data_IF_059975147706
#
_entry.id   IF_059975147706
#
_cell.length_a   1.000
_cell.length_b   1.000
_cell.length_c   1.000
_cell.angle_alpha   90.00
_cell.angle_beta   90.00
_cell.angle_gamma   90.00
#
_symmetry.space_group_name_H-M   'P 1'
#
loop_
_entity.id
_entity.type
_entity.pdbx_description
1 polymer ?
#
# COMPACT_ATOMS: atom_id res chain seq x y z
N UNK A 1 1.54 -23.75 -10.02
CA UNK A 1 0.64 -22.91 -11.07
C UNK A 1 -0.60 -23.59 -10.49
N UNK A 2 -1.15 -23.38 -9.70
CA UNK A 2 -2.67 -23.55 -9.52
C UNK A 2 -3.46 -22.60 -10.19
N UNK A 3 -4.88 -22.61 -10.30
CA UNK A 3 -5.70 -21.68 -10.75
C UNK A 3 -6.71 -21.73 -10.01
N UNK A 4 -6.98 -20.30 -9.22
CA UNK A 4 -8.01 -20.31 -7.89
C UNK A 4 -9.48 -19.07 -8.34
N UNK A 5 -10.56 -19.62 -8.35
CA UNK A 5 -11.49 -19.06 -8.94
C UNK A 5 -12.70 -19.13 -7.91
N UNK A 6 -12.93 -17.78 -7.40
CA UNK A 6 -14.08 -17.83 -6.38
C UNK A 6 -15.24 -17.53 -6.88
N UNK A 7 -16.02 -16.58 -6.00
CA UNK A 7 -18.00 -16.52 -6.67
C UNK A 7 -17.29 -14.97 -6.79
N UNK A 8 -18.96 -14.46 -7.15
CA UNK A 8 -19.00 -13.29 -6.52
C UNK A 8 -19.57 -12.66 -5.79
N UNK A 9 -19.48 -13.52 -4.50
CA UNK A 9 -19.88 -13.24 -3.07
C UNK A 9 -18.36 -13.36 -1.86
N UNK A 10 -18.74 -12.81 -1.12
CA UNK A 10 -17.45 -12.67 0.14
C UNK A 10 -16.81 -14.21 0.13
N UNK A 11 -15.66 -14.10 -0.32
CA UNK A 11 -14.96 -15.51 -0.19
C UNK A 11 -13.64 -16.03 1.01
N UNK A 12 -13.19 -16.89 1.08
CA UNK A 12 -11.68 -17.05 1.70
C UNK A 12 -10.99 -17.96 0.44
N UNK A 13 -9.73 -17.68 -0.04
CA UNK A 13 -9.31 -18.16 -1.15
C UNK A 13 -7.89 -18.06 -0.44
N UNK A 14 -7.57 -19.72 -0.42
CA UNK A 14 -5.31 -20.03 -0.24
C UNK A 14 -5.41 -20.51 -1.26
N UNK A 15 -4.24 -19.93 -1.56
CA UNK A 15 -3.04 -20.72 -2.71
C UNK A 15 -2.41 -22.19 -1.93
N UNK A 16 -1.46 -22.31 -2.61
CA UNK A 16 -0.46 -23.51 -2.77
C UNK A 16 1.09 -22.93 -2.64
N UNK A 17 1.80 -23.64 -2.37
CA UNK A 17 2.99 -23.24 -1.93
C UNK A 17 4.19 -23.28 -3.45
N UNK A 18 3.36 -22.89 -4.30
CA UNK A 18 4.16 -22.33 -5.19
C UNK A 18 3.03 -21.67 -6.40
N UNK A 19 3.66 -20.66 -7.28
CA UNK A 19 2.77 -19.85 -8.24
C UNK A 19 1.57 -19.76 -8.39
N UNK A 20 0.79 -19.41 -7.50
CA UNK A 20 -0.67 -19.00 -8.03
C UNK A 20 -1.05 -17.78 -8.85
N UNK A 21 -2.63 -18.16 -9.63
CA UNK A 21 -2.79 -17.28 -10.35
C UNK A 21 -4.64 -17.24 -9.24
N UNK A 22 -5.27 -16.11 -8.86
CA UNK A 22 -6.36 -16.21 -8.11
C UNK A 22 -7.11 -14.94 -8.91
N UNK A 23 -8.27 -15.52 -9.00
CA UNK A 23 -9.55 -14.01 -9.49
C UNK A 23 -10.34 -14.49 -8.36
N UNK A 24 -10.68 -13.52 -7.58
CA UNK A 24 -11.72 -13.11 -6.27
C UNK A 24 -12.77 -13.15 -6.99
N UNK A 25 -13.32 -11.80 -7.83
CA UNK A 25 -14.25 -11.30 -8.48
C UNK A 25 -15.29 -10.78 -7.85
N UNK A 26 -16.43 -10.59 -8.01
CA UNK A 26 -17.18 -9.49 -7.15
C UNK A 26 -17.50 -9.84 -5.56
N UNK A 27 -17.31 -9.08 -4.44
CA UNK A 27 -16.83 -9.31 -3.30
C UNK A 27 -16.38 -8.64 -2.22
N UNK A 28 -16.51 -8.90 -0.90
CA UNK A 28 -15.37 -8.63 -0.18
C UNK A 28 -14.36 -9.90 0.25
N UNK A 29 -13.50 -10.22 -0.28
CA UNK A 29 -12.73 -11.36 -0.52
C UNK A 29 -11.62 -11.07 0.51
N UNK A 30 -10.99 -12.28 0.53
CA UNK A 30 -10.09 -12.68 1.59
C UNK A 30 -8.94 -13.44 1.24
N UNK A 31 -7.89 -13.21 0.18
CA UNK A 31 -7.27 -14.17 -0.69
C UNK A 31 -5.79 -14.17 0.09
N UNK A 32 -5.26 -15.35 0.23
CA UNK A 32 -4.11 -16.03 0.56
C UNK A 32 -3.29 -16.60 0.27
N UNK A 33 -2.38 -16.50 -0.80
CA UNK A 33 -1.62 -17.77 -1.59
C UNK A 33 -0.71 -18.01 -1.03
N UNK A 34 0.45 -17.92 -0.51
CA UNK A 34 1.88 -18.26 0.26
C UNK A 34 2.66 -18.44 -0.36
N UNK A 35 3.67 -19.47 -0.38
CA UNK A 35 4.84 -19.43 -1.36
C UNK A 35 4.69 -19.45 -2.77
N UNK A 36 6.01 -18.62 -3.40
CA UNK A 36 5.64 -18.26 -5.59
C UNK A 36 5.37 -17.20 -5.73
N UNK A 37 5.04 -16.87 -6.29
CA UNK A 37 5.37 -15.98 -7.10
C UNK A 37 4.02 -15.98 -8.18
N UNK A 38 3.12 -15.07 -7.37
CA UNK A 38 1.94 -15.02 -7.35
C UNK A 38 0.95 -13.79 -8.20
N UNK A 39 -0.35 -14.52 -8.78
CA UNK A 39 -0.94 -13.36 -9.00
C UNK A 39 -2.30 -13.20 -8.78
N UNK A 40 -2.76 -12.36 -7.98
CA UNK A 40 -4.20 -12.12 -7.10
C UNK A 40 -4.92 -10.84 -7.91
N UNK A 41 -5.91 -11.16 -7.67
CA UNK A 41 -6.86 -10.35 -8.99
C UNK A 41 -8.64 -10.30 -7.93
N UNK A 42 -8.53 -8.98 -7.60
CA UNK A 42 -9.97 -9.08 -6.53
C UNK A 42 -10.89 -8.44 -7.47
N UNK A 43 -10.99 -7.76 -8.36
CA UNK A 43 -11.77 -7.00 -9.34
C UNK A 43 -12.99 -6.27 -8.34
N UNK A 44 -14.02 -6.34 -7.89
CA UNK A 44 -14.94 -5.37 -6.73
C UNK A 44 -15.54 -5.96 -6.20
N UNK A 45 -15.11 -4.49 -4.90
CA UNK A 45 -15.60 -4.93 -3.30
C UNK A 45 -14.48 -4.79 -2.35
N UNK A 46 -14.52 -5.09 -1.29
CA UNK A 46 -13.26 -4.14 -0.59
C UNK A 46 -12.26 -5.97 -0.16
N UNK A 47 -11.58 -5.71 -1.14
CA UNK A 47 -10.52 -7.17 -0.77
C UNK A 47 -9.22 -6.80 0.23
N UNK A 48 -8.75 -8.40 0.43
CA UNK A 48 -7.65 -8.79 1.70
C UNK A 48 -6.97 -9.24 0.79
N UNK A 49 -6.22 -8.50 0.09
CA UNK A 49 -4.89 -9.53 -0.81
C UNK A 49 -3.52 -10.13 -0.27
N UNK A 50 -3.42 -10.95 0.41
CA UNK A 50 -2.24 -11.80 0.78
C UNK A 50 -1.02 -12.21 0.13
N UNK A 51 -0.07 -12.43 -0.84
CA UNK A 51 0.41 -13.02 -1.89
C UNK A 51 1.53 -14.27 -0.84
N UNK A 52 2.23 -13.21 -0.37
CA UNK A 52 3.25 -13.92 0.76
C UNK A 52 4.73 -13.98 0.70
N UNK A 53 5.44 -15.00 0.52
CA UNK A 53 6.72 -14.97 -0.50
C UNK A 53 6.96 -15.43 -1.26
N UNK A 54 7.81 -14.16 -1.86
CA UNK A 54 8.29 -14.06 -3.73
C UNK A 54 7.93 -13.11 -4.11
N UNK A 55 7.87 -12.85 -5.56
CA UNK A 55 7.79 -11.72 -6.33
C UNK A 55 6.70 -11.71 -7.17
N UNK A 56 5.80 -10.83 -6.32
CA UNK A 56 4.15 -11.45 -6.59
C UNK A 56 3.15 -9.93 -7.66
N UNK A 57 2.41 -10.18 -8.15
CA UNK A 57 1.19 -9.27 -8.67
C UNK A 57 0.18 -9.10 -7.74
N UNK A 58 -0.36 -8.08 -7.45
CA UNK A 58 -1.41 -7.78 -6.53
C UNK A 58 -2.28 -6.65 -7.55
N UNK A 59 -3.65 -7.28 -7.54
CA UNK A 59 -4.82 -6.42 -8.14
C UNK A 59 -5.81 -6.40 -7.40
N UNK A 60 -6.04 -4.21 -6.83
CA UNK A 60 -7.64 -4.56 -5.77
C UNK A 60 -8.39 -4.52 -6.72
N UNK A 61 -8.97 -3.50 -7.11
CA UNK A 61 -10.13 -3.18 -8.72
C UNK A 61 -10.46 -2.18 -8.36
N UNK A 62 -12.23 -2.66 -8.17
CA UNK A 62 -12.77 -1.30 -7.49
C UNK A 62 -12.95 -1.49 -5.82
N UNK A 63 -12.97 -0.92 -5.18
CA UNK A 63 -13.37 -0.67 -3.76
C UNK A 63 -12.28 0.06 -2.81
N UNK A 64 -12.44 -0.61 -1.73
CA UNK A 64 -11.21 -0.09 -0.52
C UNK A 64 -10.34 -1.29 -0.15
N UNK A 65 -9.49 -1.32 -0.69
CA UNK A 65 -8.48 -2.98 -0.90
C UNK A 65 -7.00 -2.67 0.30
N UNK A 66 -7.54 -4.43 0.80
CA UNK A 66 -5.99 -4.26 1.29
C UNK A 66 -4.77 -5.32 0.31
N UNK A 67 -3.40 -4.33 0.17
CA UNK A 67 -2.63 -5.02 -0.61
C UNK A 67 -1.70 -5.22 0.29
N UNK A 68 -1.21 -6.75 0.54
CA UNK A 68 0.23 -6.84 1.12
C UNK A 68 1.02 -7.88 0.03
N UNK A 69 2.00 -7.54 -0.49
CA UNK A 69 2.78 -8.20 -1.29
C UNK A 69 3.52 -9.54 -0.02
N UNK A 70 4.14 -8.87 0.92
CA UNK A 70 4.96 -9.66 2.05
C UNK A 70 6.40 -9.81 1.32
N UNK A 71 7.35 -10.85 1.93
CA UNK A 71 8.25 -11.00 1.37
C UNK A 71 8.73 -11.15 -0.23
N UNK A 72 9.46 -10.04 -0.74
CA UNK A 72 10.05 -10.17 -2.07
C UNK A 72 9.73 -8.90 -2.86
N UNK A 73 9.97 -8.65 -3.98
CA UNK A 73 9.63 -7.59 -4.83
C UNK A 73 8.61 -7.37 -5.56
N UNK A 74 7.28 -6.47 -4.95
CA UNK A 74 5.86 -7.13 -5.61
C UNK A 74 5.69 -5.61 -6.11
N UNK A 75 4.87 -6.06 -6.95
CA UNK A 75 4.01 -4.77 -7.54
C UNK A 75 2.62 -4.94 -7.21
N UNK A 76 2.14 -3.73 -6.27
CA UNK A 76 0.75 -3.75 -6.02
C UNK A 76 -0.12 -2.64 -7.07
N UNK A 77 -1.04 -2.46 -7.41
CA UNK A 77 -2.00 -1.96 -7.88
C UNK A 77 -3.64 -2.13 -7.31
N UNK A 78 -3.78 -0.52 -6.73
CA UNK A 78 -5.28 -0.44 -5.57
C UNK A 78 -6.24 -0.42 -6.77
N UNK A 79 -6.11 0.90 -7.17
CA UNK A 79 -7.46 0.65 -8.46
C UNK A 79 -8.22 1.66 -7.90
N UNK A 80 -9.70 1.74 -8.03
CA UNK A 80 -10.51 2.66 -7.64
C UNK A 80 -11.16 2.68 -6.47
N UNK A 81 -11.23 3.95 -5.39
CA UNK A 81 -11.37 3.95 -4.27
C UNK A 81 -10.51 3.59 -3.34
N UNK A 82 -10.35 4.21 -1.91
CA UNK A 82 -9.11 4.14 -1.29
C UNK A 82 -8.68 3.07 -0.33
N UNK A 83 -7.51 2.62 -1.06
CA UNK A 83 -6.71 2.02 -1.12
C UNK A 83 -5.56 1.85 -0.10
N UNK A 84 -5.17 0.75 0.43
CA UNK A 84 -3.98 0.22 1.61
C UNK A 84 -2.99 -0.63 1.16
N UNK A 85 -1.68 -0.01 0.66
CA UNK A 85 -0.61 -0.85 0.37
C UNK A 85 0.27 -1.41 1.40
N UNK A 86 0.05 -2.27 1.76
CA UNK A 86 1.47 -2.87 2.84
C UNK A 86 3.18 -2.93 2.73
N UNK A 87 3.95 -2.07 2.48
CA UNK A 87 4.87 -2.44 2.22
C UNK A 87 6.47 -2.63 3.28
N UNK A 88 7.14 -3.56 2.56
CA UNK A 88 7.74 -4.67 3.20
C UNK A 88 9.61 -4.53 2.40
N UNK A 89 9.70 -4.50 1.44
CA UNK A 89 10.57 -4.34 0.65
C UNK A 89 10.83 -3.10 -0.09
N UNK A 90 12.17 -2.43 -0.16
CA UNK A 90 12.36 -1.09 -0.93
C UNK A 90 12.46 -1.52 -2.43
N UNK A 91 12.24 -2.48 -2.59
CA UNK A 91 11.73 -3.27 -4.47
C UNK A 91 10.54 -3.30 -4.40
N UNK A 92 9.39 -3.09 -4.05
CA UNK A 92 8.22 -2.85 -3.94
C UNK A 92 7.46 -1.86 -4.52
N UNK A 93 7.07 -2.07 -5.06
CA UNK A 93 6.12 -1.09 -6.48
C UNK A 93 4.38 -1.24 -6.35
N UNK A 94 4.21 0.36 -5.69
CA UNK A 94 2.71 0.28 -5.68
C UNK A 94 2.41 1.74 -6.66
N UNK A 95 1.36 1.44 -7.55
CA UNK A 95 0.94 1.55 -8.43
C UNK A 95 -0.76 2.03 -8.19
N UNK A 96 -1.28 3.85 -8.62
CA UNK A 96 -2.86 3.88 -8.61
C UNK A 96 -3.22 4.35 -10.47
N UNK A 97 -4.29 3.60 -10.64
CA UNK A 97 -4.87 3.99 -12.03
C UNK A 97 -5.05 5.28 -11.97
N UNK A 98 -4.94 6.02 -13.10
CA UNK A 98 -4.53 7.29 -13.43
C UNK A 98 -5.83 7.78 -13.11
N UNK A 99 -6.39 8.62 -11.74
CA UNK A 99 -7.44 9.69 -10.99
C UNK A 99 -8.80 9.90 -12.30
N UNK A 100 -8.97 8.74 -12.45
CA UNK A 100 -10.91 9.38 -13.01
C UNK A 100 -11.91 10.00 -11.53
N UNK A 101 -12.66 10.23 -11.95
CA UNK A 101 -12.97 11.01 -10.84
C UNK A 101 -13.99 9.74 -10.02
N UNK A 102 -13.39 8.94 -9.54
CA UNK A 102 -13.59 7.37 -8.86
C UNK A 102 -11.88 7.46 -8.14
N UNK A 103 -10.99 8.10 -8.41
CA UNK A 103 -10.18 7.74 -7.02
C UNK A 103 -10.02 8.19 -5.76
N UNK A 104 -8.93 7.62 -5.06
CA UNK A 104 -9.94 7.57 -3.71
C UNK A 104 -8.49 8.18 -3.17
N UNK A 105 -8.56 8.10 -1.60
CA UNK A 105 -7.32 8.98 -0.90
C UNK A 105 -6.53 7.16 -0.73
N UNK A 106 -5.15 7.41 -1.32
CA UNK A 106 -4.81 5.80 -0.89
C UNK A 106 -3.68 6.02 0.48
N UNK A 107 -3.34 4.69 0.48
CA UNK A 107 -2.10 5.04 1.58
C UNK A 107 -1.41 3.77 1.62
N UNK A 108 -0.42 4.03 2.03
CA UNK A 108 0.63 3.33 2.70
C UNK A 108 1.27 3.25 3.70
N UNK A 109 1.44 2.21 4.00
CA UNK A 109 1.75 1.73 5.66
C UNK A 109 3.42 0.93 5.15
N UNK A 110 4.66 1.97 5.17
CA UNK A 110 5.66 0.96 4.91
C UNK A 110 6.35 0.53 6.19
N UNK A 111 7.19 -0.43 6.59
CA UNK A 111 8.44 -0.50 7.56
C UNK A 111 9.91 -0.82 6.66
N UNK A 112 9.85 -0.09 5.11
CA UNK A 112 11.68 0.54 5.21
C UNK A 112 11.34 2.42 4.61
N UNK A 113 12.12 2.79 4.14
CA UNK A 113 12.31 4.16 3.93
C UNK A 113 11.77 4.47 2.46
N UNK A 114 10.87 4.99 1.94
CA UNK A 114 10.20 5.08 1.41
C UNK A 114 9.27 6.57 0.44
N UNK A 115 9.33 6.67 -0.69
CA UNK A 115 9.04 7.90 -1.51
C UNK A 115 7.66 7.63 -1.86
N UNK A 116 5.94 8.61 -2.07
CA UNK A 116 5.06 8.19 -2.49
C UNK A 116 5.20 8.43 -4.19
N UNK A 117 4.45 7.56 -4.70
CA UNK A 117 4.38 7.46 -6.22
C UNK A 117 3.29 8.20 -6.26
N UNK A 118 3.12 8.82 -8.01
CA UNK A 118 1.77 9.46 -8.19
C UNK A 118 0.21 9.14 -7.59
N UNK A 119 -0.37 9.85 -7.28
CA UNK A 119 -1.99 9.17 -6.70
C UNK A 119 -2.26 9.30 -5.50
N UNK A 120 -1.02 8.87 -4.74
CA UNK A 120 -0.58 8.31 -3.28
C UNK A 120 -1.04 9.63 -2.48
N UNK A 121 -1.43 9.69 -1.49
CA UNK A 121 -1.87 10.75 -0.80
C UNK A 121 -1.25 10.70 0.75
N UNK A 122 -1.47 9.03 1.52
CA UNK A 122 -0.84 8.95 2.69
C UNK A 122 0.32 8.52 2.83
N UNK A 123 1.13 8.65 3.72
CA UNK A 123 2.57 7.49 4.18
C UNK A 123 2.33 7.13 5.80
N UNK A 124 2.11 6.05 6.40
CA UNK A 124 2.72 5.54 7.60
C UNK A 124 3.87 4.84 7.57
N UNK A 125 4.48 5.31 8.35
CA UNK A 125 5.73 4.31 9.10
C UNK A 125 5.61 3.57 9.99
N UNK A 126 5.80 2.19 9.88
CA UNK A 126 5.50 1.60 10.91
C UNK A 126 6.30 0.70 11.52
N UNK A 127 6.72 -0.34 11.87
CA UNK A 127 8.04 -1.09 13.01
C UNK A 127 8.34 0.52 13.70
N UNK A 128 9.91 -0.19 14.35
CA UNK A 128 10.74 0.49 15.20
C UNK A 128 12.08 1.11 14.42
N UNK A 129 12.51 1.03 13.64
CA UNK A 129 13.84 1.47 12.82
C UNK A 129 13.54 2.95 12.14
N UNK A 130 14.76 3.19 11.92
CA UNK A 130 15.00 4.99 11.59
C UNK A 130 14.49 5.23 9.96
N UNK A 131 13.58 4.75 10.02
CA UNK A 131 13.28 5.14 8.29
C UNK A 131 12.57 6.22 7.91
N UNK A 132 12.62 6.94 6.71
CA UNK A 132 12.57 8.05 5.82
C UNK A 132 11.13 8.12 5.42
N UNK A 133 10.54 9.21 5.31
CA UNK A 133 9.09 9.02 4.49
C UNK A 133 9.40 10.63 3.61
N UNK A 134 9.26 10.62 2.02
CA UNK A 134 9.10 11.72 1.27
C UNK A 134 7.32 11.46 0.53
N UNK A 135 6.83 12.54 0.73
CA UNK A 135 5.67 12.83 -0.29
C UNK A 135 5.93 13.11 -1.78
N UNK A 136 4.73 13.31 -2.38
CA UNK A 136 5.14 13.70 -3.74
C UNK A 136 4.33 15.10 -4.12
N UNK A 137 3.98 15.39 -5.32
CA UNK A 137 3.70 16.47 -5.37
C UNK A 137 2.05 17.10 -5.36
N UNK A 138 1.47 16.57 -4.68
CA UNK A 138 0.08 16.38 -4.13
C UNK A 138 -0.08 17.14 -2.80
N UNK A 139 -1.20 17.30 -1.65
CA UNK A 139 -1.12 17.03 -0.21
C UNK A 139 -1.37 16.40 0.30
N UNK A 140 -0.03 15.26 1.10
CA UNK A 140 0.24 14.84 1.35
C UNK A 140 -0.22 14.40 2.88
N UNK A 141 -0.23 13.69 3.25
CA UNK A 141 -0.50 12.82 5.51
C UNK A 141 0.49 12.18 5.49
N UNK A 142 1.90 12.41 5.96
CA UNK A 142 3.24 11.94 6.10
C UNK A 142 3.19 11.55 7.95
N UNK A 143 3.44 10.68 8.31
CA UNK A 143 3.54 9.98 9.57
C UNK A 143 4.24 8.68 9.86
N UNK A 144 5.51 9.56 11.00
CA UNK A 144 6.51 8.92 11.00
C UNK A 144 6.18 7.66 12.44
N UNK A 145 7.26 6.57 12.51
CA UNK A 145 6.89 5.96 13.94
C UNK A 145 7.57 6.32 15.00
N UNK A 146 8.32 5.02 15.72
CA UNK A 146 8.87 5.80 17.51
C UNK A 146 10.09 5.89 17.13
N UNK A 147 10.92 5.78 16.12
CA UNK A 147 12.13 6.28 15.90
C UNK A 147 13.07 7.52 15.09
N UNK A 148 14.02 8.05 15.41
CA UNK A 148 14.15 9.24 14.58
C UNK A 148 13.67 9.08 13.02
N UNK A 149 12.71 10.40 12.45
CA UNK A 149 12.47 9.84 10.87
C UNK A 149 12.86 11.67 10.56
N UNK A 150 12.86 11.06 8.80
CA UNK A 150 13.20 12.31 8.72
C UNK A 150 11.86 12.09 7.68
N UNK A 151 11.01 13.36 7.59
CA UNK A 151 9.84 13.49 6.38
C UNK A 151 10.10 14.65 5.80
N UNK A 152 9.64 14.21 4.77
CA UNK A 152 9.80 15.22 3.44
C UNK A 152 8.47 15.25 2.71
N UNK A 153 7.61 16.78 3.23
CA UNK A 153 6.23 16.41 2.43
C UNK A 153 6.53 17.15 0.23
N UNK A 154 7.63 18.17 0.40
CA UNK A 154 8.02 18.42 -0.95
C UNK A 154 6.73 19.49 -1.23
N UNK A 155 6.25 19.26 -2.73
CA UNK A 155 5.31 19.84 -3.25
C UNK A 155 3.40 19.77 -2.46
N UNK A 156 2.76 20.44 -2.38
CA UNK A 156 1.50 20.39 -1.57
C UNK A 156 1.31 21.67 -0.76
N UNK A 157 -0.27 20.84 0.16
CA UNK A 157 -0.32 21.41 1.47
C UNK A 157 -0.10 20.11 1.92
N UNK A 158 0.77 19.80 3.31
CA UNK A 158 0.85 18.76 3.39
C UNK A 158 0.92 18.57 4.74
N UNK A 159 0.33 17.66 5.59
CA UNK A 159 0.31 17.32 7.15
C UNK A 159 1.42 16.30 7.40
N UNK A 160 2.93 16.99 8.18
CA UNK A 160 3.52 15.98 8.74
C UNK A 160 3.57 15.83 10.21
N UNK A 161 3.71 14.46 10.47
CA UNK A 161 3.67 13.81 11.86
C UNK A 161 4.56 13.44 11.85
N UNK A 162 5.81 13.59 12.85
CA UNK A 162 6.92 12.56 13.14
C UNK A 162 6.81 11.43 14.10
N UNK A 163 5.40 11.42 14.69
CA UNK A 163 5.62 10.47 15.71
C UNK A 163 6.38 10.40 17.18
N UNK A 164 6.76 9.60 17.96
CA UNK A 164 8.13 9.62 18.65
C UNK A 164 9.40 9.79 18.17
N UNK A 165 9.98 10.21 18.86
CA UNK A 165 11.59 10.38 18.67
C UNK A 165 12.02 11.87 18.46
N UNK A 166 13.69 12.10 17.50
CA UNK A 166 13.51 12.82 17.50
C UNK A 166 13.82 13.40 16.01
N UNK A 167 12.70 14.08 15.03
CA UNK A 167 12.51 13.78 13.59
C UNK A 167 12.74 14.91 13.08
N UNK A 168 13.19 15.00 11.77
CA UNK A 168 13.64 16.36 11.00
C UNK A 168 12.15 16.32 10.06
N UNK A 169 11.09 17.60 10.53
CA UNK A 169 10.04 17.29 8.98
C UNK A 169 10.49 18.82 8.65
N UNK A 170 10.33 18.37 7.26
CA UNK A 170 10.02 19.67 6.17
C UNK A 170 9.28 19.03 5.33
N UNK A 171 8.08 20.26 6.00
CA UNK A 171 6.93 20.30 4.79
C UNK A 171 7.22 20.52 3.45
N UNK A 172 7.72 21.10 3.10
CA UNK A 172 7.47 22.15 2.05
C UNK A 172 7.62 23.41 2.10
N UNK A 173 6.71 24.74 1.54
CA UNK A 173 5.41 25.65 1.61
C UNK A 173 4.62 25.81 2.02
N UNK A 174 3.99 26.04 2.47
CA UNK A 174 2.38 26.05 3.33
C UNK A 174 2.21 25.52 4.36
N UNK A 175 2.96 24.37 4.69
CA UNK A 175 2.92 23.29 5.60
C UNK A 175 1.97 23.11 7.03
N UNK A 176 1.62 22.59 7.67
CA UNK A 176 1.50 21.98 8.74
C UNK A 176 2.27 21.61 9.22
N UNK A 177 2.53 21.41 10.39
CA UNK A 177 3.83 20.38 11.18
C UNK A 177 2.97 19.93 12.86
N UNK A 178 2.67 18.72 12.77
CA UNK A 178 2.52 18.29 14.25
C UNK A 178 3.68 17.78 14.91
N UNK A 179 4.24 19.17 16.26
CA UNK A 179 5.33 18.04 17.23
C UNK A 179 4.11 17.87 18.20
N UNK A 180 3.81 16.74 18.68
CA UNK A 180 3.55 16.08 20.03
C UNK A 180 4.71 16.00 21.03
#
# INVERSE_FOLDING_TARGET
>A
MAIIIGTPLNDILNGTLGADWVFALEGNDTVSTGDGNDILVGEAGNDRLFSGNGNDILIGGDGADLLAGGIGADIMYGGNGNDTYVVDNVLDVTREAVNTALGGVDTVESSVTRSLGFGLENLTMTGAAAINGTGNGNANVLTGNSANNVLSGLAGNDTLNGGLGNDALNGGGRDRHGLL
#
